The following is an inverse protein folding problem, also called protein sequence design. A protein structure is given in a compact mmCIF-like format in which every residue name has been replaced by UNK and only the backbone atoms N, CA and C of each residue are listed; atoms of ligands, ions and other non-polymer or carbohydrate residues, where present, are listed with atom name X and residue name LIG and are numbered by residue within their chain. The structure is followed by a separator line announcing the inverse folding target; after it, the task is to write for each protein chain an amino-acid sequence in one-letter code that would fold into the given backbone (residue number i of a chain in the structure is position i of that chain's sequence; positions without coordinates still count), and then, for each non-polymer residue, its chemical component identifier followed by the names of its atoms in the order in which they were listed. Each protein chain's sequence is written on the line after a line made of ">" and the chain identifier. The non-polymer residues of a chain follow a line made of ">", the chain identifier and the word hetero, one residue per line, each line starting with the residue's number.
data_IF_042981882043
#
_entry.id   IF_042981882043
#
_cell.length_a   1.000
_cell.length_b   1.000
_cell.length_c   1.000
_cell.angle_alpha   90.00
_cell.angle_beta   90.00
_cell.angle_gamma   90.00
#
_symmetry.space_group_name_H-M   'P 1'
#
loop_
_entity.id
_entity.type
_entity.pdbx_description
1 polymer ?
#
# COMPACT_ATOMS: atom_id res chain seq x y z
N UNK A 1 2.51 -18.73 -3.44
CA UNK A 1 3.89 -18.51 -2.34
C UNK A 1 5.30 -18.66 -3.17
N UNK A 2 6.25 -17.60 -3.24
CA UNK A 2 7.49 -17.60 -4.32
C UNK A 2 8.83 -17.60 -3.03
N UNK A 3 9.35 -18.85 -3.57
CA UNK A 3 10.70 -19.02 -3.11
C UNK A 3 12.18 -17.91 -3.37
N UNK A 4 12.42 -17.73 -2.64
CA UNK A 4 13.18 -16.85 -2.11
C UNK A 4 14.62 -17.24 -1.29
N UNK A 5 16.09 -17.58 -2.62
CA UNK A 5 17.14 -17.57 -1.40
C UNK A 5 17.76 -16.46 -0.98
N UNK A 6 18.28 -16.17 -0.17
CA UNK A 6 19.01 -15.15 0.82
C UNK A 6 19.98 -15.93 1.71
N UNK A 7 21.10 -15.24 1.26
CA UNK A 7 22.25 -15.49 2.15
C UNK A 7 22.19 -14.48 3.01
N UNK A 8 22.66 -15.34 4.61
CA UNK A 8 22.20 -14.12 5.66
C UNK A 8 23.56 -14.92 6.50
N UNK A 9 24.43 -13.86 7.46
CA UNK A 9 25.47 -14.07 8.07
C UNK A 9 24.86 -14.86 9.32
N UNK A 10 25.88 -15.68 9.79
CA UNK A 10 25.74 -16.70 10.81
C UNK A 10 25.05 -16.01 11.82
N UNK A 11 25.14 -14.93 12.69
CA UNK A 11 24.80 -13.68 13.39
C UNK A 11 23.33 -13.53 13.52
N UNK A 12 23.40 -13.22 12.20
CA UNK A 12 21.62 -12.91 11.75
C UNK A 12 20.92 -13.61 11.68
N UNK A 13 21.59 -14.88 11.33
CA UNK A 13 20.34 -16.10 11.03
C UNK A 13 19.99 -17.05 12.76
N UNK A 14 21.52 -17.04 13.81
CA UNK A 14 21.01 -17.40 14.91
C UNK A 14 20.07 -16.60 15.80
N UNK A 15 19.85 -15.19 15.40
CA UNK A 15 19.03 -14.22 16.04
C UNK A 15 17.47 -14.00 15.37
N UNK A 16 17.16 -14.42 14.16
CA UNK A 16 16.17 -14.76 13.61
C UNK A 16 15.19 -16.33 13.90
N UNK A 17 16.15 -17.26 14.49
CA UNK A 17 16.50 -18.47 14.62
C UNK A 17 15.61 -18.36 16.08
N UNK A 18 16.30 -17.28 16.78
CA UNK A 18 15.97 -17.43 18.79
C UNK A 18 14.57 -16.76 18.26
N UNK A 19 14.34 -15.87 18.01
CA UNK A 19 13.03 -15.11 17.88
C UNK A 19 11.97 -15.82 16.99
N UNK A 20 12.14 -17.10 16.20
CA UNK A 20 11.07 -17.88 15.84
C UNK A 20 11.20 -18.61 16.43
N UNK A 21 11.81 -19.53 17.72
CA UNK A 21 11.52 -20.51 18.37
C UNK A 21 11.06 -19.40 19.41
N UNK A 22 11.27 -18.50 20.44
CA UNK A 22 10.69 -17.64 21.54
C UNK A 22 9.07 -17.24 20.85
N UNK A 23 8.48 -16.64 19.75
CA UNK A 23 7.22 -16.02 19.26
C UNK A 23 6.79 -17.38 18.56
N UNK A 24 7.08 -18.15 18.39
CA UNK A 24 6.49 -18.80 17.15
C UNK A 24 6.55 -20.21 17.69
N UNK A 25 7.51 -20.87 18.50
CA UNK A 25 7.80 -22.01 19.22
C UNK A 25 8.32 -23.22 18.05
N UNK A 26 8.80 -22.52 16.76
CA UNK A 26 9.50 -23.53 15.14
C UNK A 26 10.57 -22.75 14.97
N UNK A 27 11.06 -23.07 13.67
CA UNK A 27 12.01 -22.67 12.85
C UNK A 27 11.77 -22.73 11.92
N UNK A 28 10.28 -22.87 11.38
CA UNK A 28 9.69 -23.05 10.32
C UNK A 28 8.69 -21.92 9.63
N UNK A 29 8.92 -20.81 10.85
CA UNK A 29 7.97 -19.76 10.62
C UNK A 29 9.31 -18.51 10.38
N UNK A 30 10.67 -18.77 9.95
CA UNK A 30 11.53 -17.87 9.96
C UNK A 30 11.26 -16.78 8.05
N UNK A 31 10.99 -17.10 7.94
CA UNK A 31 10.12 -16.74 6.44
C UNK A 31 9.22 -15.48 6.61
N UNK A 32 7.82 -15.91 8.01
CA UNK A 32 7.07 -14.95 8.60
C UNK A 32 7.97 -13.74 9.24
N UNK A 33 8.41 -14.11 9.81
CA UNK A 33 9.63 -13.25 11.15
C UNK A 33 10.11 -11.99 9.85
N UNK A 34 11.15 -12.92 9.06
CA UNK A 34 11.84 -12.07 7.62
C UNK A 34 10.79 -10.80 7.22
N UNK A 35 9.64 -11.35 6.59
CA UNK A 35 8.67 -10.40 5.74
C UNK A 35 8.03 -9.30 6.87
N UNK A 36 7.77 -9.77 7.60
CA UNK A 36 7.68 -9.00 9.07
C UNK A 36 8.75 -7.69 9.12
N UNK A 37 9.58 -8.14 9.36
CA UNK A 37 10.99 -7.21 9.50
C UNK A 37 11.20 -6.08 8.29
N UNK A 38 11.18 -6.55 7.19
CA UNK A 38 11.57 -6.31 5.52
C UNK A 38 10.07 -5.15 5.93
N UNK A 39 8.60 -5.47 5.62
CA UNK A 39 7.30 -4.73 5.98
C UNK A 39 7.35 -3.39 6.80
N UNK A 40 7.81 -3.58 8.17
CA UNK A 40 8.01 -2.85 9.01
C UNK A 40 9.09 -1.30 8.32
N UNK A 41 10.44 -2.05 7.83
CA UNK A 41 11.13 -1.40 7.22
C UNK A 41 10.89 -0.54 6.08
N UNK A 42 10.17 -0.73 5.05
CA UNK A 42 9.50 -0.38 4.07
C UNK A 42 8.20 0.53 4.66
N UNK A 43 7.93 0.47 5.66
CA UNK A 43 6.28 1.49 6.04
C UNK A 43 6.67 2.52 6.63
N UNK A 44 8.07 2.68 7.07
CA UNK A 44 8.92 3.40 8.20
C UNK A 44 9.69 4.41 6.97
N UNK A 45 9.91 3.78 6.05
CA UNK A 45 10.58 4.91 4.88
C UNK A 45 10.07 5.14 3.32
N UNK A 46 9.03 4.83 3.24
CA UNK A 46 8.21 5.28 2.08
C UNK A 46 6.36 4.78 1.76
N UNK A 47 6.33 5.75 2.33
CA UNK A 47 4.99 6.16 1.48
C UNK A 47 3.81 4.90 2.22
N UNK A 48 3.25 5.26 2.87
CA UNK A 48 1.46 4.55 3.30
C UNK A 48 1.16 5.02 2.44
N UNK A 49 0.62 3.87 1.68
CA UNK A 49 -0.98 4.06 -0.11
C UNK A 49 -1.80 4.13 0.92
N UNK A 50 -2.38 5.73 0.98
CA UNK A 50 -3.15 6.48 1.60
C UNK A 50 -4.43 5.87 0.16
N UNK A 51 -5.18 4.95 0.33
CA UNK A 51 -6.48 4.61 -0.15
C UNK A 51 -7.48 6.12 -0.18
N UNK A 52 -7.08 6.56 -0.89
CA UNK A 52 -8.03 7.86 -1.20
C UNK A 52 -9.36 7.59 -1.55
N UNK A 53 -9.91 6.98 -0.60
CA UNK A 53 -11.55 6.40 -1.21
C UNK A 53 -12.39 8.10 -1.17
N UNK A 54 -12.51 8.46 -2.45
CA UNK A 54 -13.72 9.81 -2.51
C UNK A 54 -15.15 9.06 -2.55
N UNK A 55 -15.72 9.17 -1.40
CA UNK A 55 -16.86 9.35 -1.63
C UNK A 55 -17.51 10.37 -2.28
N UNK A 56 -18.04 10.37 -3.62
CA UNK A 56 -18.71 10.86 -4.24
C UNK A 56 -19.68 11.22 -3.43
N UNK A 57 -20.00 12.24 -2.35
CA UNK A 57 -21.30 13.48 -2.03
C UNK A 57 -22.13 13.45 -2.95
N UNK A 58 -23.27 13.09 -3.37
CA UNK A 58 -24.31 13.27 -4.52
C UNK A 58 -24.63 14.66 -4.15
N UNK A 59 -23.86 15.71 -3.73
CA UNK A 59 -23.97 16.90 -4.18
C UNK A 59 -23.07 17.86 -5.19
N UNK A 60 -22.91 16.64 -6.44
CA UNK A 60 -22.54 17.26 -7.16
C UNK A 60 -23.33 17.30 -8.52
N UNK A 61 -24.15 16.86 -8.29
CA UNK A 61 -25.65 16.85 -9.08
C UNK A 61 -26.65 18.17 -9.20
N UNK A 62 -25.69 19.12 -9.30
CA UNK A 62 -27.01 20.24 -10.00
C UNK A 62 -26.16 21.46 -10.21
N UNK A 63 -26.89 22.20 -11.64
CA UNK A 63 -26.80 23.71 -11.52
C UNK A 63 -25.37 24.79 -12.15
N UNK A 64 -24.02 23.93 -12.41
CA UNK A 64 -23.15 25.10 -13.39
C UNK A 64 -22.89 24.00 -14.58
N UNK A 65 -22.97 22.94 -14.63
CA UNK A 65 -22.08 22.51 -16.08
C UNK A 65 -22.79 22.96 -17.36
N UNK A 66 -24.43 22.82 -17.12
CA UNK A 66 -25.67 22.95 -18.13
C UNK A 66 -25.55 24.84 -19.15
N UNK A 67 -25.24 25.75 -18.24
CA UNK A 67 -25.04 26.90 -18.71
C UNK A 67 -23.87 27.13 -19.42
N UNK A 68 -22.88 26.70 -18.84
CA UNK A 68 -21.43 26.92 -19.94
C UNK A 68 -21.33 26.49 -21.17
N UNK A 69 -22.34 24.98 -21.37
CA UNK A 69 -22.33 24.62 -22.63
C UNK A 69 -23.37 25.04 -23.25
N UNK A 70 -24.64 26.16 -22.73
CA UNK A 70 -25.76 26.86 -23.88
C UNK A 70 -24.70 27.78 -24.47
N UNK A 71 -24.19 28.53 -23.65
CA UNK A 71 -23.30 30.46 -23.74
C UNK A 71 -21.88 30.27 -25.06
N UNK A 72 -21.53 28.73 -24.92
CA UNK A 72 -20.96 27.96 -25.94
C UNK A 72 -21.59 27.61 -27.73
N UNK A 73 -22.57 27.21 -27.28
CA UNK A 73 -23.49 26.39 -28.64
C UNK A 73 -23.61 28.13 -29.83
N UNK A 74 -24.32 29.25 -28.88
CA UNK A 74 -25.07 30.23 -29.65
C UNK A 74 -23.28 31.64 -30.20
N UNK A 75 -22.65 30.86 -29.57
CA UNK A 75 -21.27 31.85 -30.31
C UNK A 75 -21.01 31.41 -31.63
N UNK A 76 -20.45 30.41 -31.20
CA UNK A 76 -20.43 29.44 -32.70
C UNK A 76 -21.24 29.51 -33.95
N UNK A 77 -22.89 30.06 -34.00
CA UNK A 77 -23.80 29.96 -34.58
C UNK A 77 -24.13 31.53 -35.26
N UNK A 78 -23.23 32.45 -35.06
CA UNK A 78 -23.53 33.86 -35.54
C UNK A 78 -22.58 33.86 -36.44
#
# INVERSE_FOLDING_TARGET
>A
MVKTTINLDEEIYAEIIKESIEKYGSTKNMSKIINQRLRNRMNTTGKRKVRITFKAKENLSSLDADKEIREGWEESNK
#
